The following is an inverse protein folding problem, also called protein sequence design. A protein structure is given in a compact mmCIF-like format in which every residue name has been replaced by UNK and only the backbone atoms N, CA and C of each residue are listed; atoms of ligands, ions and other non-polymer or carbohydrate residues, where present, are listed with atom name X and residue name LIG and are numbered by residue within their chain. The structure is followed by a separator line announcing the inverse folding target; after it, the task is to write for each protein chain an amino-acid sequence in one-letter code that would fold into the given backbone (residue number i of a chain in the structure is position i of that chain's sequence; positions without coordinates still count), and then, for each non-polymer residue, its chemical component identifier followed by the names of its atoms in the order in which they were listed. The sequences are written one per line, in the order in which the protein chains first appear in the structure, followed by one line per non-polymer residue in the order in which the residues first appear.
data_IF_297584034499
#
_entry.id   IF_297584034499
#
_cell.length_a   1.000
_cell.length_b   1.000
_cell.length_c   1.000
_cell.angle_alpha   90.00
_cell.angle_beta   90.00
_cell.angle_gamma   90.00
#
_symmetry.space_group_name_H-M   'P 1'
#
loop_
_entity.id
_entity.type
_entity.pdbx_description
1 polymer ?
#
# COMPACT_ATOMS: atom_id res chain seq x y z
N UNK A 1 11.08 13.47 3.70
CA UNK A 1 12.04 12.30 3.44
C UNK A 1 12.05 11.90 2.61
N UNK A 2 12.43 11.40 1.84
CA UNK A 2 12.73 10.77 0.44
C UNK A 2 12.41 9.09 0.95
N UNK A 3 10.97 8.86 0.17
CA UNK A 3 11.03 7.29 -0.05
C UNK A 3 11.00 6.66 -1.47
N UNK A 4 11.43 5.86 -1.13
CA UNK A 4 11.77 4.39 -2.02
C UNK A 4 10.64 3.61 -1.85
N UNK A 5 10.21 2.86 -2.94
CA UNK A 5 9.25 2.12 -3.27
C UNK A 5 9.57 0.58 -4.27
N UNK A 6 9.44 -0.16 -3.55
CA UNK A 6 10.29 -1.22 -4.87
C UNK A 6 9.11 -2.37 -5.02
N UNK A 7 8.30 -2.00 -6.22
CA UNK A 7 7.14 -3.22 -6.36
C UNK A 7 7.25 -3.34 -7.86
N UNK A 8 5.86 -4.00 -8.02
CA UNK A 8 4.90 -3.87 -9.81
C UNK A 8 5.15 -2.28 -10.41
N UNK A 9 5.43 -2.29 -11.29
CA UNK A 9 4.45 -1.51 -11.95
C UNK A 9 4.02 -2.29 -13.32
N UNK A 10 2.81 -2.49 -13.70
CA UNK A 10 2.12 -3.55 -14.61
C UNK A 10 0.92 -2.60 -15.28
N UNK A 11 0.50 -3.68 -16.31
CA UNK A 11 -0.26 -3.43 -16.71
C UNK A 11 -1.70 -4.29 -15.74
N UNK A 12 -3.08 -3.39 -15.56
CA UNK A 12 -3.93 -4.04 -15.17
C UNK A 12 -4.97 -4.31 -16.22
N UNK A 13 -5.73 -4.95 -16.13
CA UNK A 13 -7.26 -5.14 -16.90
C UNK A 13 -8.20 -5.56 -15.93
N UNK A 14 -9.39 -4.76 -15.49
CA UNK A 14 -10.33 -5.14 -14.74
C UNK A 14 -11.54 -4.47 -15.37
N UNK A 15 -12.93 -5.66 -14.64
CA UNK A 15 -13.97 -5.90 -15.01
C UNK A 15 -14.52 -5.45 -13.56
N UNK A 16 -15.83 -4.54 -13.25
CA UNK A 16 -16.42 -4.47 -12.59
C UNK A 16 -17.69 -4.08 -12.29
N UNK A 17 -18.88 -4.42 -11.90
CA UNK A 17 -20.34 -4.63 -12.63
C UNK A 17 -20.58 -2.55 -12.69
N UNK A 18 -19.61 -2.32 -12.61
CA UNK A 18 -19.85 -0.35 -13.27
C UNK A 18 -19.23 0.07 -14.98
N UNK A 19 -17.99 -1.04 -15.57
CA UNK A 19 -17.52 -1.29 -16.49
C UNK A 19 -16.46 -2.33 -16.42
N UNK A 20 -15.74 -2.19 -17.52
CA UNK A 20 -14.84 -2.79 -18.28
C UNK A 20 -13.69 -1.71 -18.29
N UNK A 21 -12.44 -2.09 -18.20
CA UNK A 21 -11.17 -1.49 -18.74
C UNK A 21 -9.82 -2.62 -19.23
N UNK A 22 -9.33 -2.12 -19.88
CA UNK A 22 -7.91 -3.46 -20.81
C UNK A 22 -6.53 -2.63 -20.36
N UNK A 23 -5.76 -2.65 -19.97
CA UNK A 23 -4.26 -2.37 -20.16
C UNK A 23 -3.98 -0.94 -19.52
N UNK A 24 -4.68 -1.01 -18.34
CA UNK A 24 -4.23 0.71 -17.52
C UNK A 24 -2.65 0.36 -17.07
N UNK A 25 -2.70 1.77 -16.83
CA UNK A 25 -1.68 1.25 -15.82
C UNK A 25 -2.09 1.40 -13.98
N UNK A 26 -1.35 0.51 -13.65
CA UNK A 26 -0.96 -0.53 -12.64
C UNK A 26 -0.46 -0.69 -11.89
N UNK A 27 0.05 -1.49 -10.80
CA UNK A 27 1.00 -2.26 -10.11
C UNK A 27 0.79 -1.35 -8.80
N UNK A 28 1.54 -2.47 -7.92
CA UNK A 28 1.71 -1.73 -6.12
C UNK A 28 2.62 -0.93 -5.96
N UNK A 29 3.82 -0.34 -7.03
CA UNK A 29 4.92 0.86 -6.64
C UNK A 29 3.84 1.67 -7.11
N UNK A 30 3.12 1.46 -8.77
CA UNK A 30 2.65 2.76 -9.14
C UNK A 30 1.62 3.19 -8.42
N UNK A 31 0.00 2.62 -7.96
CA UNK A 31 -0.32 3.08 -7.16
C UNK A 31 0.05 3.95 -5.46
N UNK A 32 1.02 2.99 -5.12
CA UNK A 32 1.70 3.59 -3.73
C UNK A 32 2.42 5.11 -4.24
N UNK A 33 2.95 5.23 -4.96
CA UNK A 33 4.01 6.25 -5.35
C UNK A 33 3.21 7.45 -5.70
N UNK A 34 2.28 7.47 -7.02
CA UNK A 34 1.40 8.16 -6.92
C UNK A 34 0.37 8.74 -5.36
N UNK A 35 0.15 7.97 -4.57
CA UNK A 35 -0.59 8.45 -3.21
C UNK A 35 0.89 8.77 -2.48
N UNK A 36 1.85 8.76 -2.27
CA UNK A 36 2.43 8.80 -1.54
C UNK A 36 3.37 10.05 -2.29
N UNK A 37 3.51 10.72 -3.28
CA UNK A 37 3.72 12.11 -4.05
C UNK A 37 3.38 13.12 -3.86
N UNK A 38 1.77 13.02 -2.90
CA UNK A 38 1.13 14.07 -2.01
C UNK A 38 2.02 14.75 -1.08
N UNK A 39 2.35 13.97 -0.56
CA UNK A 39 3.64 14.27 1.03
C UNK A 39 5.26 14.65 0.91
N UNK A 40 6.03 13.54 -0.07
CA UNK A 40 7.33 13.73 -0.51
C UNK A 40 8.04 13.14 -1.42
N UNK A 41 9.21 13.59 -2.02
CA UNK A 41 10.08 13.25 -2.81
C UNK A 41 9.58 11.25 -2.75
N UNK A 42 9.44 10.46 -4.18
CA UNK A 42 9.00 9.60 -4.19
C UNK A 42 10.34 9.00 -5.08
N UNK A 43 10.64 7.72 -4.97
CA UNK A 43 11.11 6.91 -6.30
C UNK A 43 10.58 5.57 -6.13
N UNK A 44 10.47 5.32 -7.20
CA UNK A 44 9.98 3.80 -7.83
C UNK A 44 11.03 2.90 -8.09
N UNK A 45 11.15 1.92 -7.79
CA UNK A 45 12.44 0.85 -8.81
C UNK A 45 11.49 -0.36 -8.74
N UNK A 46 11.90 -0.63 -10.13
CA UNK A 46 10.96 -1.93 -10.71
C UNK A 46 11.05 -2.23 -12.35
N UNK A 47 11.21 -3.48 -12.89
CA UNK A 47 11.17 -3.16 -14.09
C UNK A 47 9.84 -3.09 -14.61
N UNK A 48 9.97 -2.53 -15.92
CA UNK A 48 9.32 -2.69 -17.15
C UNK A 48 9.82 -3.35 -18.45
N UNK A 49 8.82 -3.99 -19.14
CA UNK A 49 8.95 -3.95 -20.47
C UNK A 49 9.29 -3.24 -21.57
N UNK A 50 9.37 -3.61 -22.97
CA UNK A 50 9.65 -2.54 -24.21
C UNK A 50 8.38 -2.00 -24.29
N UNK A 51 7.12 -3.01 -24.13
CA UNK A 51 5.45 -2.46 -24.46
C UNK A 51 4.91 -1.32 -23.05
N UNK A 52 6.19 -1.16 -22.65
CA UNK A 52 6.06 0.58 -21.52
C UNK A 52 6.33 1.52 -21.75
N UNK A 53 5.37 2.39 -22.70
CA UNK A 53 5.80 3.69 -23.26
C UNK A 53 6.29 5.14 -22.25
N UNK A 54 6.65 6.00 -22.81
CA UNK A 54 6.98 7.04 -21.93
C UNK A 54 5.69 7.87 -21.37
N UNK A 55 4.65 7.64 -22.19
CA UNK A 55 3.02 8.11 -21.77
C UNK A 55 2.88 7.52 -20.54
N UNK A 56 3.38 6.12 -20.07
CA UNK A 56 3.03 5.22 -18.56
C UNK A 56 4.07 6.26 -17.77
N UNK A 57 5.53 6.24 -17.75
CA UNK A 57 6.03 6.76 -16.96
C UNK A 57 5.82 8.54 -17.19
N UNK A 58 5.71 8.73 -17.50
CA UNK A 58 4.76 10.61 -17.36
C UNK A 58 3.86 10.28 -16.48
N UNK A 59 3.17 9.64 -16.11
CA UNK A 59 1.78 9.94 -14.94
C UNK A 59 2.57 9.78 -13.86
N UNK A 60 3.92 9.30 -13.82
CA UNK A 60 4.51 9.42 -12.51
C UNK A 60 5.04 10.53 -12.53
N UNK A 61 6.05 10.77 -13.84
CA UNK A 61 7.13 12.20 -13.89
C UNK A 61 6.29 13.26 -13.32
N UNK A 62 4.90 13.38 -13.51
CA UNK A 62 3.99 14.44 -13.37
C UNK A 62 3.66 14.92 -12.14
N UNK A 63 3.78 13.85 -11.47
CA UNK A 63 3.47 13.88 -9.89
C UNK A 63 5.20 13.97 -8.89
N UNK A 64 6.09 14.37 -10.16
CA UNK A 64 7.65 14.64 -9.06
C UNK A 64 8.05 13.41 -9.26
N UNK A 65 7.34 12.15 -9.37
CA UNK A 65 7.69 10.81 -9.00
C UNK A 65 9.48 10.76 -9.54
N UNK A 66 10.59 10.18 -9.04
CA UNK A 66 11.84 9.99 -9.63
C UNK A 66 11.58 8.23 -10.03
N UNK A 67 11.91 8.10 -11.34
CA UNK A 67 12.07 7.01 -12.15
C UNK A 67 13.08 6.54 -12.58
N UNK A 68 14.14 6.86 -12.24
CA UNK A 68 15.45 6.91 -12.86
C UNK A 68 16.00 5.25 -12.18
N UNK A 69 15.39 4.19 -11.29
CA UNK A 69 15.81 2.98 -10.84
C UNK A 69 14.19 2.19 -11.49
N UNK A 70 13.58 2.91 -12.65
CA UNK A 70 12.80 1.73 -13.70
C UNK A 70 13.68 1.57 -14.81
N UNK A 71 13.88 -0.20 -14.73
CA UNK A 71 14.11 -0.84 -15.35
C UNK A 71 13.29 -1.19 -16.71
N UNK A 72 13.80 -0.61 -18.40
CA UNK A 72 13.03 -0.61 -19.72
C UNK A 72 13.96 -2.13 -20.01
N UNK A 73 13.54 -3.22 -20.31
CA UNK A 73 14.01 -4.37 -20.43
C UNK A 73 13.59 -4.72 -22.04
N UNK A 74 14.66 -4.83 -23.07
CA UNK A 74 14.36 -4.56 -24.42
C UNK A 74 14.05 -6.73 -24.62
N UNK A 75 13.06 -6.19 -25.62
CA UNK A 75 12.52 -7.56 -25.86
C UNK A 75 11.43 -8.11 -24.90
N UNK A 76 11.21 -7.54 -23.53
CA UNK A 76 10.56 -7.96 -22.96
C UNK A 76 9.08 -7.43 -22.48
N UNK A 77 8.23 -8.41 -22.23
CA UNK A 77 6.37 -7.65 -21.87
C UNK A 77 6.63 -7.19 -20.67
N UNK A 78 5.72 -6.26 -20.27
CA UNK A 78 5.83 -5.51 -18.74
C UNK A 78 5.13 -6.58 -17.86
N UNK A 79 4.63 -6.65 -16.87
CA UNK A 79 3.88 -7.27 -15.87
C UNK A 79 2.68 -7.06 -16.05
N UNK A 80 1.54 -7.92 -16.87
CA UNK A 80 0.24 -8.13 -16.79
C UNK A 80 -0.87 -8.91 -16.00
N UNK A 81 -1.54 -8.00 -15.24
CA UNK A 81 -2.94 -8.70 -14.32
C UNK A 81 -3.96 -8.32 -14.82
N UNK A 82 -5.32 -9.61 -14.97
CA UNK A 82 -6.45 -9.16 -15.45
C UNK A 82 -7.10 -10.03 -14.22
N UNK A 83 -8.47 -9.29 -14.02
CA UNK A 83 -9.32 -9.74 -12.73
C UNK A 83 -10.76 -9.26 -13.18
N UNK A 84 -11.59 -9.93 -12.63
CA UNK A 84 -13.15 -9.57 -12.52
C UNK A 84 -13.89 -9.49 -11.15
N UNK A 85 -14.38 -7.90 -10.68
CA UNK A 85 -15.40 -8.25 -9.14
C UNK A 85 -16.55 -8.40 -9.22
N UNK A 86 -17.25 -9.33 -8.43
CA UNK A 86 -18.74 -9.42 -8.26
C UNK A 86 -19.44 -8.30 -7.63
N UNK A 87 -20.70 -8.58 -7.78
CA UNK A 87 -21.23 -7.17 -7.81
C UNK A 87 -21.14 -6.81 -6.27
N UNK A 88 -20.50 -7.05 -5.12
CA UNK A 88 -20.20 -6.50 -3.98
C UNK A 88 -18.76 -5.87 -3.70
N UNK A 89 -17.98 -6.31 -4.88
CA UNK A 89 -17.07 -5.73 -5.29
C UNK A 89 -15.90 -6.13 -3.66
N UNK A 90 -16.21 -7.21 -2.90
CA UNK A 90 -15.71 -7.89 -2.07
C UNK A 90 -14.83 -9.09 -2.88
N UNK A 91 -15.44 -9.82 -4.10
CA UNK A 91 -15.30 -10.87 -4.23
C UNK A 91 -14.69 -10.70 -5.46
N UNK A 92 -13.24 -11.35 -5.93
CA UNK A 92 -12.39 -11.03 -7.02
C UNK A 92 -11.69 -11.96 -7.65
N UNK A 93 -12.22 -12.32 -8.76
CA UNK A 93 -11.32 -13.63 -9.73
C UNK A 93 -9.96 -12.96 -10.52
N UNK A 94 -9.17 -13.56 -10.33
CA UNK A 94 -7.61 -13.61 -11.11
C UNK A 94 -8.24 -14.21 -12.36
N UNK A 95 -8.41 -13.37 -13.72
CA UNK A 95 -8.42 -14.12 -14.69
C UNK A 95 -6.78 -14.51 -15.50
N UNK A 96 -6.03 -13.54 -15.54
CA UNK A 96 -4.79 -13.76 -16.01
C UNK A 96 -3.66 -13.23 -15.10
N UNK A 97 -2.53 -13.53 -15.67
CA UNK A 97 -1.73 -13.43 -14.71
C UNK A 97 -0.14 -13.42 -15.40
N UNK A 98 0.48 -12.63 -16.46
CA UNK A 98 1.73 -12.75 -16.87
C UNK A 98 3.30 -11.62 -15.94
N UNK A 99 4.11 -12.82 -15.84
CA UNK A 99 5.20 -11.51 -15.10
C UNK A 99 5.96 -11.05 -15.99
N UNK A 100 5.56 -11.31 -17.50
CA UNK A 100 6.79 -10.50 -18.12
C UNK A 100 8.37 -10.58 -17.58
N UNK A 101 8.82 -9.68 -17.61
CA UNK A 101 10.34 -8.81 -17.20
C UNK A 101 10.59 -8.76 -15.52
N UNK A 102 8.87 -9.29 -14.77
CA UNK A 102 9.22 -8.98 -13.32
C UNK A 102 9.25 -10.07 -12.90
N UNK A 103 9.56 -11.57 -13.72
CA UNK A 103 9.67 -12.91 -13.61
C UNK A 103 11.31 -13.25 -12.93
N UNK A 104 12.02 -12.48 -13.98
CA UNK A 104 13.75 -12.15 -13.75
C UNK A 104 14.13 -11.15 -13.09
N UNK A 105 12.91 -10.73 -11.74
CA UNK A 105 13.48 -9.05 -11.33
C UNK A 105 14.66 -9.53 -10.28
N UNK A 106 15.61 -9.05 -10.61
CA UNK A 106 16.89 -9.00 -9.58
C UNK A 106 17.30 -7.23 -8.89
N UNK A 107 16.27 -6.98 -7.43
CA UNK A 107 16.71 -5.54 -7.36
C UNK A 107 17.67 -4.89 -6.66
N UNK A 108 18.75 -4.28 -7.97
CA UNK A 108 19.64 -3.37 -7.76
C UNK A 108 19.57 -1.78 -7.45
N UNK A 109 19.30 -1.60 -6.33
CA UNK A 109 19.16 -0.14 -6.05
C UNK A 109 20.58 0.97 -6.21
N UNK A 110 19.92 2.40 -6.68
CA UNK A 110 20.96 2.95 -7.05
C UNK A 110 21.32 3.79 -5.59
N UNK A 111 22.68 4.12 -5.75
CA UNK A 111 23.02 4.95 -4.06
C UNK A 111 21.60 6.32 -3.97
N UNK A 112 20.41 6.28 -5.02
CA UNK A 112 20.25 7.65 -4.34
C UNK A 112 18.56 6.20 -3.63
N UNK A 113 18.46 5.84 -4.22
CA UNK A 113 17.38 5.06 -3.37
C UNK A 113 17.83 3.94 -1.93
N UNK A 114 19.12 4.00 -2.10
CA UNK A 114 19.74 3.07 -0.63
C UNK A 114 19.73 4.32 0.26
N UNK A 115 19.22 5.36 -0.25
CA UNK A 115 19.81 6.40 0.56
C UNK A 115 18.45 7.16 0.97
N UNK A 116 17.34 6.72 1.13
CA UNK A 116 16.37 6.88 1.86
C UNK A 116 15.55 6.63 2.77
N UNK A 117 15.19 8.13 3.27
CA UNK A 117 14.87 7.86 4.76
C UNK A 117 13.79 6.62 5.10
N UNK A 118 12.38 6.55 4.63
CA UNK A 118 11.62 5.38 4.21
C UNK A 118 11.60 4.40 2.75
N UNK A 119 11.42 3.26 3.59
CA UNK A 119 11.52 2.14 2.71
C UNK A 119 9.79 1.43 2.32
N UNK A 120 9.18 1.31 1.44
CA UNK A 120 8.24 0.58 0.87
C UNK A 120 8.51 -0.60 0.47
N UNK A 121 8.63 -1.64 0.78
CA UNK A 121 8.58 -3.22 -0.03
C UNK A 121 6.68 -3.43 -0.85
N UNK A 122 6.71 -3.00 -1.39
CA UNK A 122 5.52 -3.65 -1.87
C UNK A 122 5.38 -4.95 -2.41
N UNK A 123 4.21 -5.72 -2.35
CA UNK A 123 3.89 -6.81 -3.10
C UNK A 123 4.38 -7.27 -3.85
N UNK A 124 5.61 -7.66 -3.83
CA UNK A 124 6.58 -9.05 -4.21
C UNK A 124 6.97 -10.07 -3.67
N UNK A 125 7.88 -11.32 -4.46
CA UNK A 125 8.55 -12.58 -3.76
C UNK A 125 9.32 -11.70 -2.46
N UNK A 126 8.76 -12.68 -0.92
CA UNK A 126 9.59 -11.88 0.04
C UNK A 126 11.39 -12.34 0.33
N UNK A 127 11.75 -12.94 -0.80
CA UNK A 127 13.26 -12.66 -0.59
C UNK A 127 14.20 -11.67 -1.43
N UNK A 128 12.93 -11.01 -2.31
CA UNK A 128 13.54 -10.20 -2.93
C UNK A 128 13.37 -8.83 -1.96
N UNK A 129 11.84 -8.69 -1.33
CA UNK A 129 11.81 -7.47 -0.13
C UNK A 129 12.88 -7.88 0.91
N UNK A 130 13.36 -8.49 1.09
CA UNK A 130 14.52 -8.70 2.60
C UNK A 130 15.93 -8.53 1.44
N UNK A 131 15.76 -9.07 0.38
CA UNK A 131 17.31 -8.73 -0.48
C UNK A 131 17.46 -6.74 -0.28
N UNK A 132 16.27 -6.50 -1.21
CA UNK A 132 15.92 -4.97 -1.20
C UNK A 132 16.43 -3.97 0.35
N UNK A 133 16.02 -4.59 1.66
CA UNK A 133 15.41 -4.06 2.56
C UNK A 133 16.92 -3.99 3.35
N UNK A 134 17.87 -5.29 3.28
CA UNK A 134 19.00 -5.48 3.66
C UNK A 134 20.04 -4.42 2.29
N UNK A 135 19.87 -3.87 1.68
CA UNK A 135 20.75 -2.83 0.67
C UNK A 135 20.11 -1.43 1.23
N UNK A 136 19.19 -1.13 1.97
CA UNK A 136 19.09 0.00 2.67
C UNK A 136 18.47 0.30 3.87
N UNK A 137 19.84 -0.46 4.62
CA UNK A 137 20.58 -0.30 5.85
C UNK A 137 20.12 1.11 6.48
N UNK A 138 20.22 2.51 6.38
CA UNK A 138 19.94 3.50 7.08
C UNK A 138 18.23 3.85 7.07
N UNK A 139 17.20 3.30 6.55
CA UNK A 139 15.74 3.84 6.63
C UNK A 139 15.87 3.83 8.12
N UNK A 140 15.08 4.65 8.15
CA UNK A 140 14.46 5.07 9.83
C UNK A 140 13.12 4.80 9.55
N UNK A 141 12.24 4.48 9.06
CA UNK A 141 11.15 3.34 8.93
C UNK A 141 10.94 2.42 7.49
N UNK A 142 10.68 1.29 7.73
CA UNK A 142 10.66 0.22 6.45
C UNK A 142 9.01 -0.23 7.08
N UNK A 143 8.49 -0.37 5.73
CA UNK A 143 6.82 -0.82 5.70
C UNK A 143 6.77 -2.08 4.80
N UNK A 144 6.37 -2.91 4.80
CA UNK A 144 6.05 -4.36 3.74
C UNK A 144 4.76 -4.09 3.98
N UNK A 145 4.27 -4.87 2.38
CA UNK A 145 2.87 -5.26 1.94
C UNK A 145 3.21 -6.69 1.14
N UNK A 146 2.28 -7.40 1.73
CA UNK A 146 2.46 -8.94 0.82
C UNK A 146 0.94 -9.51 0.70
N UNK A 147 0.50 -10.81 -0.17
CA UNK A 147 -0.89 -11.48 -0.35
C UNK A 147 -0.77 -12.53 -0.06
N UNK A 148 -1.84 -13.10 0.11
CA UNK A 148 -1.89 -14.34 0.05
C UNK A 148 -1.46 -16.07 -0.63
N UNK A 149 -1.18 -15.06 -1.80
CA UNK A 149 0.06 -16.35 -2.23
C UNK A 149 1.54 -16.25 -1.80
N UNK A 150 2.00 -15.58 -1.19
CA UNK A 150 3.22 -15.55 -0.54
C UNK A 150 3.04 -16.34 1.16
N UNK A 151 1.90 -16.32 1.44
CA UNK A 151 1.73 -16.52 2.57
C UNK A 151 1.52 -18.18 2.72
N UNK A 152 0.65 -18.66 1.02
CA UNK A 152 1.12 -20.02 1.35
C UNK A 152 2.44 -20.41 0.57
N UNK A 153 2.64 -20.14 -0.47
CA UNK A 153 3.64 -20.85 -0.75
C UNK A 153 5.01 -20.88 -0.07
N UNK A 154 5.35 -19.11 0.39
CA UNK A 154 6.76 -18.75 0.97
C UNK A 154 6.55 -18.21 1.97
N UNK A 155 5.59 -18.86 3.10
CA UNK A 155 5.34 -18.42 4.73
C UNK A 155 6.35 -18.29 5.37
N UNK A 156 7.67 -19.15 5.33
CA UNK A 156 8.72 -18.84 5.90
C UNK A 156 9.52 -17.75 5.26
N UNK A 157 9.74 -17.32 4.36
CA UNK A 157 10.44 -16.38 3.56
C UNK A 157 9.91 -15.25 4.04
N UNK A 158 8.77 -15.12 4.16
CA UNK A 158 7.51 -13.90 4.13
C UNK A 158 8.11 -13.38 5.83
N UNK A 159 8.35 -14.50 6.79
CA UNK A 159 8.02 -14.20 8.21
C UNK A 159 9.31 -13.72 8.47
N UNK A 160 10.51 -14.38 7.81
CA UNK A 160 12.00 -13.66 8.10
C UNK A 160 12.00 -12.15 7.37
N UNK A 161 11.31 -11.85 6.23
CA UNK A 161 11.17 -10.95 6.04
C UNK A 161 10.22 -9.60 6.78
N UNK A 162 9.29 -10.08 7.35
CA UNK A 162 8.30 -9.54 8.14
C UNK A 162 9.41 -9.06 9.54
N UNK A 163 10.24 -9.48 10.09
CA UNK A 163 11.18 -9.49 11.10
C UNK A 163 12.44 -8.41 11.01
N UNK A 164 12.05 -8.05 10.11
CA UNK A 164 13.68 -7.05 9.08
C UNK A 164 12.38 -5.56 8.77
N UNK A 165 11.44 -5.38 8.62
CA UNK A 165 10.30 -4.14 9.05
C UNK A 165 10.12 -3.33 10.22
N UNK A 166 9.43 -1.66 10.15
CA UNK A 166 9.01 -1.55 11.40
C UNK A 166 7.21 -1.58 11.16
N UNK A 167 6.54 -2.10 10.21
CA UNK A 167 5.18 -2.34 9.98
C UNK A 167 4.99 -2.48 8.61
N UNK A 168 4.10 -3.80 9.05
CA UNK A 168 3.34 -4.73 8.21
C UNK A 168 2.06 -4.11 7.97
N UNK A 169 1.95 -4.03 6.56
CA UNK A 169 0.53 -3.68 6.05
C UNK A 169 -0.26 -4.88 5.19
N UNK A 170 -1.02 -5.31 5.97
CA UNK A 170 -1.89 -6.29 4.81
C UNK A 170 -3.52 -6.56 5.17
N UNK A 171 -4.02 -7.15 4.24
CA UNK A 171 -5.69 -7.15 4.66
C UNK A 171 -5.88 -8.24 5.63
N UNK A 172 -6.97 -8.24 6.61
CA UNK A 172 -7.81 -8.93 7.34
C UNK A 172 -7.45 -10.43 7.42
N UNK A 173 -7.71 -10.36 6.02
CA UNK A 173 -7.58 -12.37 5.86
C UNK A 173 -6.34 -12.78 5.61
N UNK A 174 -5.51 -11.92 5.23
CA UNK A 174 -4.32 -12.16 5.00
C UNK A 174 -3.57 -12.54 6.30
N UNK A 175 -3.75 -11.55 7.22
CA UNK A 175 -3.43 -11.31 8.56
C UNK A 175 -3.90 -12.43 9.40
N UNK A 176 -5.11 -13.20 9.13
CA UNK A 176 -5.46 -14.46 9.73
C UNK A 176 -5.04 -15.73 9.28
N UNK A 177 -4.74 -15.44 7.26
CA UNK A 177 -4.12 -16.50 7.24
C UNK A 177 -2.58 -16.96 7.28
N UNK A 178 -2.14 -15.73 7.77
CA UNK A 178 -0.79 -15.77 8.07
C UNK A 178 -0.58 -16.31 9.38
N UNK A 179 -1.29 -16.19 10.41
CA UNK A 179 -0.94 -16.35 11.74
C UNK A 179 -2.04 -17.52 12.29
N UNK A 180 -2.76 -17.88 11.41
CA UNK A 180 -4.07 -19.01 12.02
C UNK A 180 -4.91 -18.28 12.98
N UNK A 181 -4.94 -16.92 13.04
CA UNK A 181 -5.49 -16.78 14.30
C UNK A 181 -7.06 -16.01 13.57
N UNK A 182 -8.28 -16.59 14.31
CA UNK A 182 -9.39 -15.90 13.62
C UNK A 182 -9.76 -14.73 13.58
N UNK A 183 -9.45 -14.07 14.95
CA UNK A 183 -9.34 -12.72 15.50
C UNK A 183 -9.02 -11.63 15.07
N UNK A 184 -9.24 -10.80 14.17
CA UNK A 184 -8.31 -9.79 14.07
C UNK A 184 -7.12 -9.18 15.35
N UNK A 185 -7.27 -8.70 16.40
CA UNK A 185 -6.63 -8.13 16.82
C UNK A 185 -5.65 -9.42 17.68
N UNK A 186 -6.34 -10.75 17.86
CA UNK A 186 -5.38 -11.65 18.04
C UNK A 186 -4.22 -11.87 17.22
N UNK A 187 -4.67 -11.94 15.86
CA UNK A 187 -3.52 -12.01 14.59
C UNK A 187 -2.29 -10.92 14.92
N UNK A 188 -3.31 -10.10 14.45
CA UNK A 188 -2.25 -8.66 14.43
C UNK A 188 -1.19 -8.99 15.92
N UNK A 189 -1.45 -9.21 17.43
CA UNK A 189 -0.79 -9.17 18.66
C UNK A 189 0.24 -10.17 18.38
N UNK A 190 -0.32 -11.52 17.81
CA UNK A 190 0.53 -12.38 17.18
C UNK A 190 1.91 -12.15 16.70
N UNK A 191 1.83 -11.58 15.21
CA UNK A 191 3.37 -10.87 14.38
C UNK A 191 3.80 -10.19 15.85
N UNK A 192 2.82 -9.14 16.59
CA UNK A 192 3.66 -8.23 17.34
C UNK A 192 4.35 -8.69 18.10
N UNK A 193 4.66 -10.29 18.61
CA UNK A 193 4.74 -11.02 19.40
C UNK A 193 5.99 -12.10 19.20
N UNK A 194 6.39 -11.93 17.37
CA UNK A 194 7.86 -12.37 17.14
C UNK A 194 8.57 -11.97 17.51
N UNK A 195 9.79 -12.47 17.59
CA UNK A 195 11.29 -12.28 18.63
C UNK A 195 11.73 -11.26 17.52
N UNK A 196 12.04 -9.95 18.61
CA UNK A 196 12.71 -9.14 17.83
C UNK A 196 14.34 -8.92 16.96
N UNK A 197 14.22 -8.15 16.44
CA UNK A 197 13.16 -7.12 16.00
C UNK A 197 12.24 -7.52 15.07
N UNK A 198 11.01 -7.13 15.15
CA UNK A 198 10.06 -7.17 14.02
C UNK A 198 9.18 -6.02 13.93
N UNK A 199 8.48 -6.32 13.52
CA UNK A 199 7.35 -4.59 13.48
C UNK A 199 6.38 -4.24 14.67
N UNK A 200 7.10 -2.60 14.75
CA UNK A 200 6.05 -2.63 16.06
C UNK A 200 4.74 -2.17 15.73
N UNK A 201 4.16 -2.28 14.32
CA UNK A 201 3.02 -1.37 13.67
C UNK A 201 2.54 -2.30 12.82
N UNK A 202 1.17 -2.63 12.87
CA UNK A 202 0.54 -3.86 12.51
C UNK A 202 -0.59 -2.93 11.67
N UNK A 203 -0.92 -2.58 10.59
CA UNK A 203 -1.92 -2.26 9.69
C UNK A 203 -2.81 -3.33 9.03
N UNK A 204 -4.03 -3.55 9.33
CA UNK A 204 -5.25 -4.34 9.19
C UNK A 204 -6.46 -3.90 7.85
N UNK A 205 -6.43 -3.75 6.70
CA UNK A 205 -7.12 -3.13 5.81
C UNK A 205 -8.32 -4.50 5.66
N UNK A 206 -9.66 -3.18 5.73
CA UNK A 206 -10.60 -4.01 5.77
C UNK A 206 -11.58 -3.86 5.02
N UNK A 207 -11.42 -3.56 4.33
CA UNK A 207 -12.00 -2.79 2.58
C UNK A 207 -12.77 -1.76 3.03
N UNK A 208 -14.10 -1.72 2.71
CA UNK A 208 -15.47 -0.93 3.36
C UNK A 208 -15.54 -0.72 4.53
N UNK A 209 -14.93 -1.71 5.62
CA UNK A 209 -15.49 -1.28 7.05
C UNK A 209 -13.86 -0.83 7.89
N UNK A 210 -12.98 -0.32 6.34
CA UNK A 210 -11.62 0.80 7.09
C UNK A 210 -10.20 0.19 7.61
N UNK A 211 -9.43 0.39 8.54
CA UNK A 211 -8.74 -0.64 8.52
C UNK A 211 -8.46 -0.69 10.79
N UNK A 212 -7.93 -1.03 10.74
CA UNK A 212 -7.17 -1.01 12.38
C UNK A 212 -5.83 -1.16 12.31
N UNK A 213 -4.82 -0.02 13.14
CA UNK A 213 -3.61 -0.01 13.52
C UNK A 213 -3.79 -0.70 15.08
N UNK A 214 -2.55 -1.69 14.94
CA UNK A 214 -2.24 -1.91 16.07
C UNK A 214 -0.93 -2.37 16.77
N UNK A 215 -0.47 -1.71 17.46
CA UNK A 215 1.04 -1.77 18.46
C UNK A 215 1.00 -2.81 19.44
N UNK A 216 1.73 -2.78 20.12
CA UNK A 216 1.85 -3.24 21.25
C UNK A 216 1.70 -2.67 22.72
N UNK A 217 1.20 -1.61 22.84
CA UNK A 217 0.35 -0.55 23.60
C UNK A 217 -0.90 -0.25 23.24
N UNK A 218 -0.94 -0.03 21.66
CA UNK A 218 -2.22 0.48 21.17
C UNK A 218 -3.14 -0.29 20.63
N UNK A 219 -4.67 0.25 20.23
CA UNK A 219 -5.44 -0.24 19.33
C UNK A 219 -5.55 1.30 18.70
N UNK A 220 -6.09 1.29 17.73
CA UNK A 220 -6.92 2.12 16.57
C UNK A 220 -7.82 1.56 15.72
N UNK A 221 -9.02 2.23 15.46
CA UNK A 221 -9.99 1.69 14.23
C UNK A 221 -10.24 2.76 13.50
N UNK A 222 -10.44 3.05 12.41
CA UNK A 222 -10.60 4.18 11.49
C UNK A 222 -11.95 3.74 10.29
N UNK A 223 -12.89 3.89 10.17
CA UNK A 223 -13.69 3.25 9.38
C UNK A 223 -13.32 3.97 7.99
N UNK A 224 -13.85 3.00 6.82
CA UNK A 224 -13.54 3.63 5.80
C UNK A 224 -14.28 5.11 5.48
N UNK A 225 -13.93 5.77 4.36
CA UNK A 225 -14.33 7.28 4.06
C UNK A 225 -16.40 6.57 3.37
N UNK A 226 -17.35 7.02 3.91
CA UNK A 226 -18.54 6.50 3.17
C UNK A 226 -18.48 6.99 1.39
N UNK A 227 -18.89 5.95 0.77
CA UNK A 227 -18.70 6.46 -0.71
C UNK A 227 -20.18 5.78 -1.41
N UNK A 228 -21.08 6.55 -1.91
CA UNK A 228 -22.69 5.97 -2.36
C UNK A 228 -21.69 4.91 -3.55
N UNK A 229 -20.30 5.25 -4.48
CA UNK A 229 -20.66 3.93 -5.67
C UNK A 229 -18.74 3.84 -5.37
N UNK A 230 -18.77 3.07 -5.34
CA UNK A 230 -17.01 2.16 -5.82
C UNK A 230 -17.15 1.34 -6.95
N UNK A 231 -15.96 2.26 -7.88
CA UNK A 231 -15.95 1.94 -9.26
C UNK A 231 -15.23 0.22 -9.80
N UNK A 232 -13.88 0.98 -8.92
CA UNK A 232 -12.79 -0.14 -9.27
C UNK A 232 -11.48 -0.07 -7.70
N UNK A 233 -11.87 -1.29 -6.60
CA UNK A 233 -11.15 -1.54 -5.81
C UNK A 233 -9.71 -1.80 -5.83
N UNK A 234 -8.98 -2.19 -6.91
CA UNK A 234 -8.22 -2.26 -7.81
C UNK A 234 -6.86 -1.25 -7.32
N UNK A 235 -5.48 -1.69 -6.20
CA UNK A 235 -4.76 -0.65 -6.03
C UNK A 235 -5.11 0.07 -4.94
N UNK A 236 -6.67 0.24 -3.84
CA UNK A 236 -7.18 0.73 -3.20
C UNK A 236 -5.73 0.39 -2.12
N UNK A 237 -5.47 -0.72 -1.64
CA UNK A 237 -4.71 -1.16 -0.99
C UNK A 237 -2.83 -0.42 -0.68
N UNK A 238 -2.97 -0.63 -2.06
CA UNK A 238 -1.63 0.32 -2.57
C UNK A 238 -1.50 1.65 -2.19
N UNK A 239 -2.65 2.45 -2.67
CA UNK A 239 -3.14 3.68 -2.42
C UNK A 239 -2.93 4.44 -1.05
N UNK A 240 -3.58 3.27 -0.05
CA UNK A 240 -3.84 3.77 1.11
C UNK A 240 -1.92 3.40 1.90
N UNK A 241 -1.45 2.52 1.54
CA UNK A 241 0.04 2.57 2.08
C UNK A 241 1.22 3.59 1.33
N UNK A 242 0.86 4.19 0.12
CA UNK A 242 1.13 5.33 -0.71
C UNK A 242 1.38 6.85 0.67
N UNK A 243 -0.28 6.81 1.00
CA UNK A 243 -0.98 8.14 1.86
C UNK A 243 -0.42 7.77 3.14
N UNK A 244 -0.58 6.59 3.98
CA UNK A 244 0.07 6.14 5.19
C UNK A 244 1.66 6.70 5.37
N UNK A 245 2.35 5.91 4.53
CA UNK A 245 3.98 5.81 4.19
C UNK A 245 4.53 7.11 4.18
N UNK A 246 3.66 8.09 3.12
CA UNK A 246 3.78 9.17 2.53
C UNK A 246 3.78 10.18 3.51
N UNK A 247 2.40 9.96 4.45
CA UNK A 247 2.27 11.57 5.72
C UNK A 247 3.45 11.01 6.38
N UNK A 248 3.54 9.73 6.83
CA UNK A 248 4.91 9.68 8.17
C UNK A 248 6.08 10.32 7.03
N UNK A 249 6.57 10.33 6.23
CA UNK A 249 7.77 10.41 5.66
C UNK A 249 8.07 12.19 5.63
N UNK A 250 6.53 12.99 5.32
CA UNK A 250 6.06 14.55 5.44
C UNK A 250 6.48 14.94 6.62
N UNK A 251 6.15 13.98 8.07
CA UNK A 251 6.62 14.71 9.30
C UNK A 251 7.98 14.42 9.13
N UNK A 252 8.83 14.11 9.04
CA UNK A 252 10.29 14.42 9.03
C UNK A 252 11.23 13.80 10.01
N UNK A 253 11.96 14.35 10.82
CA UNK A 253 12.74 13.75 12.00
C UNK A 253 11.68 13.75 13.05
N UNK A 254 10.72 13.81 13.15
CA UNK A 254 9.46 13.59 14.62
C UNK A 254 9.35 12.17 14.94
N UNK A 255 9.81 11.72 16.03
CA UNK A 255 9.36 10.60 16.62
C UNK A 255 7.72 10.15 15.82
N UNK A 256 7.93 9.07 15.57
CA UNK A 256 7.07 8.07 14.61
C UNK A 256 6.17 7.26 16.02
N UNK A 257 4.95 8.15 16.77
CA UNK A 257 4.43 7.85 17.66
C UNK A 257 2.94 7.34 17.07
N UNK A 258 2.19 7.00 18.28
CA UNK A 258 0.94 6.78 17.74
C UNK A 258 0.10 7.56 17.25
N UNK A 259 0.33 9.02 17.70
CA UNK A 259 -0.70 10.13 17.29
C UNK A 259 -0.62 10.78 15.90
N UNK A 260 1.22 10.32 15.12
CA UNK A 260 1.51 10.05 14.14
C UNK A 260 0.65 8.95 13.72
N UNK A 261 0.90 7.82 13.84
CA UNK A 261 0.71 6.68 13.36
C UNK A 261 -1.28 6.66 12.66
N UNK A 262 -1.83 7.16 13.41
CA UNK A 262 -3.22 8.01 13.49
C UNK A 262 -3.72 8.73 12.64
N UNK A 263 -2.90 9.78 12.52
CA UNK A 263 -2.98 10.62 11.38
C UNK A 263 -3.01 10.26 9.82
N UNK A 264 -2.01 9.46 9.61
CA UNK A 264 -1.01 8.97 8.89
C UNK A 264 -2.38 7.82 8.24
N UNK A 265 -3.04 7.16 9.12
CA UNK A 265 -4.23 6.41 8.49
C UNK A 265 -5.16 6.57 8.15
N UNK A 266 -5.60 7.88 8.51
CA UNK A 266 -6.52 9.15 8.02
C UNK A 266 -6.29 9.18 6.71
N UNK A 267 -4.77 9.60 6.19
CA UNK A 267 -4.53 10.30 4.87
C UNK A 267 -4.12 8.70 3.71
N UNK A 268 -4.22 7.79 4.61
CA UNK A 268 -4.36 6.39 3.70
C UNK A 268 -5.49 5.78 3.30
N UNK A 269 -6.27 6.72 4.69
CA UNK A 269 -8.11 5.86 4.41
C UNK A 269 -8.90 6.93 3.65
N UNK A 270 -8.44 8.45 2.97
CA UNK A 270 -8.56 9.19 2.48
C UNK A 270 -8.26 9.11 1.01
N UNK A 271 -7.10 8.69 0.91
CA UNK A 271 -6.45 8.76 -0.69
C UNK A 271 -7.03 6.86 -1.12
N UNK A 272 -7.14 6.10 -0.39
CA UNK A 272 -8.07 5.41 -0.69
C UNK A 272 -8.94 5.66 -1.15
N UNK A 273 -10.01 6.13 -0.52
CA UNK A 273 -11.55 6.64 -1.13
C UNK A 273 -11.23 7.12 -2.21
N UNK A 274 -10.27 7.77 -3.21
CA UNK A 274 -10.47 8.67 -4.38
C UNK A 274 -9.89 7.83 -4.99
N UNK A 275 -9.07 6.69 -4.54
CA UNK A 275 -8.51 5.51 -6.08
C UNK A 275 -9.95 4.87 -6.35
N UNK A 276 -10.66 4.23 -5.64
CA UNK A 276 -12.10 3.63 -6.07
C UNK A 276 -12.90 4.52 -6.72
N UNK A 277 -12.68 5.48 -7.01
CA UNK A 277 -13.82 6.64 -7.63
C UNK A 277 -13.90 6.02 -8.88
N UNK A 278 -13.16 5.69 -9.19
CA UNK A 278 -12.67 5.35 -10.93
C UNK A 278 -12.09 4.50 -11.21
N UNK A 279 -11.25 3.87 -12.82
CA UNK A 279 -11.03 2.86 -12.64
C UNK A 279 -9.51 2.78 -12.56
N UNK A 280 -8.51 1.73 -12.25
CA UNK A 280 -7.13 2.86 -12.14
C UNK A 280 -6.69 3.41 -11.59
N UNK A 281 -5.67 4.14 -12.25
CA UNK A 281 -4.80 5.06 -11.51
C UNK A 281 -5.57 6.62 -11.81
N UNK A 282 -6.39 6.61 -12.67
CA UNK A 282 -7.49 8.25 -13.36
C UNK A 282 -7.59 9.38 -12.27
N UNK A 283 -8.21 8.78 -10.98
CA UNK A 283 -8.95 9.24 -9.99
C UNK A 283 -7.66 10.29 -9.23
N UNK A 284 -6.82 9.61 -9.01
CA UNK A 284 -5.61 9.90 -8.39
C UNK A 284 -4.49 10.69 -9.29
N UNK A 285 -4.99 10.39 -10.05
CA UNK A 285 -3.33 11.39 -10.75
C UNK A 285 -4.08 12.66 -11.06
N UNK A 286 -5.06 13.20 -11.19
CA UNK A 286 -5.75 14.33 -11.35
C UNK A 286 -6.37 14.94 -9.81
N UNK A 287 -5.57 14.21 -8.65
CA UNK A 287 -6.05 14.72 -7.27
C UNK A 287 -5.49 15.95 -7.15
N UNK A 288 -5.51 16.88 -6.11
CA UNK A 288 -5.06 17.60 -5.83
C UNK A 288 -5.32 17.69 -4.28
N UNK A 289 -4.56 18.86 -3.36
CA UNK A 289 -4.32 18.87 -2.14
C UNK A 289 -5.58 19.41 -1.31
N UNK A 290 -6.26 20.57 -2.16
CA UNK A 290 -7.23 20.96 -1.43
C UNK A 290 -8.69 19.95 -1.13
N UNK A 291 -8.02 19.17 -2.57
CA UNK A 291 -9.87 17.49 -2.48
C UNK A 291 -9.27 16.62 -1.00
N UNK A 292 -7.89 16.58 -0.50
CA UNK A 292 -7.76 15.59 0.54
C UNK A 292 -8.08 16.09 1.15
N UNK A 293 -7.67 17.89 1.50
CA UNK A 293 -7.52 18.34 2.75
C UNK A 293 -9.33 18.30 3.47
N UNK A 294 -10.39 18.32 1.93
CA UNK A 294 -11.32 18.56 2.08
C UNK A 294 -12.26 17.17 3.13
N UNK A 295 -11.52 16.37 2.33
CA UNK A 295 -11.58 14.56 2.90
C UNK A 295 -11.42 14.29 4.01
N UNK A 296 -10.53 14.65 4.84
CA UNK A 296 -10.01 14.43 5.50
C UNK A 296 -10.76 15.14 7.03
N UNK A 297 -11.12 16.60 6.43
CA UNK A 297 -12.37 17.43 7.35
C UNK A 297 -13.85 16.30 7.52
N UNK A 298 -14.10 15.87 6.52
CA UNK A 298 -15.20 15.06 6.50
C UNK A 298 -14.89 14.40 7.19
N UNK A 299 -14.07 13.32 6.66
CA UNK A 299 -14.06 11.54 7.72
C UNK A 299 -13.86 11.94 8.91
N UNK A 300 -12.90 13.18 9.56
CA UNK A 300 -13.07 13.32 10.53
C UNK A 300 -14.22 13.72 11.73
N UNK A 301 -15.04 14.27 10.26
CA UNK A 301 -16.55 14.85 11.06
C UNK A 301 -17.16 13.83 11.66
N UNK A 302 -17.18 12.80 10.55
CA UNK A 302 -18.22 11.27 10.30
C UNK A 302 -17.96 10.47 11.42
N UNK A 303 -16.45 10.86 12.12
CA UNK A 303 -15.74 9.74 12.88
C UNK A 303 -15.80 10.10 14.83
N UNK A 304 -16.56 11.31 14.21
CA UNK A 304 -15.67 12.25 16.06
C UNK A 304 -17.48 12.31 16.80
N UNK A 305 -17.47 12.15 18.07
CA UNK A 305 -18.40 12.11 18.75
C UNK A 305 -17.84 12.56 20.01
N UNK A 306 -18.67 13.05 20.97
CA UNK A 306 -18.83 13.85 22.16
C UNK A 306 -18.99 12.94 23.26
N UNK A 307 -17.99 12.49 24.16
CA UNK A 307 -17.87 11.59 25.14
C UNK A 307 -18.82 12.39 26.44
N UNK A 308 -20.38 12.64 26.38
CA UNK A 308 -20.65 13.29 27.39
C UNK A 308 -21.34 11.83 28.47
N UNK A 309 -21.18 11.95 29.80
CA UNK A 309 -21.38 10.52 30.83
C UNK A 309 -22.60 10.30 30.29
N UNK A 310 -23.77 9.39 30.43
CA UNK A 310 -25.17 9.37 30.44
C UNK A 310 -25.15 9.15 32.04
N UNK A 311 -26.58 9.51 32.29
CA UNK A 311 -26.66 8.96 33.53
C UNK A 311 -27.05 7.70 33.46
N UNK A 312 -26.90 6.65 33.96
CA UNK A 312 -26.65 5.14 33.93
C UNK A 312 -27.97 4.73 34.69
N UNK A 313 -28.53 4.36 34.79
CA UNK A 313 -29.96 3.60 36.10
C UNK A 313 -28.73 2.41 36.44
N UNK A 314 -28.66 2.32 37.72
CA UNK A 314 -28.12 1.13 38.29
C UNK A 314 -29.02 -0.26 38.23
#
# INVERSE_FOLDING_TARGET
MPVTVVGSIAFDSVKTPFGERTRMLGGAATHFALAASFFDDVRVVGPVGEDFGDEQLDVLRRRGVDVTDVERIAGGETFFWAGEYGWDLGSRETLETRLGVFADFEPKLSPGAQGSDVLFLANIQPDLQRAVRAQCTGARFAALDSMNLWIEIARDSLVQTIATVDCLVLNDAELRQLTGKPGLLAAAREVLSWSPPGPGVIIAKQGEYGAALVTRTGFFSLPAYPLETVVDPTGAGDTFAGGFVGYIAAAGAEAIDEELLRRAMAYGTALASFNVEEFGTERVERLNGAEITERIAELSACTSFSAVPAALRA
#
